data_IF_529460572798
#
_entry.id   IF_529460572798
#
_cell.length_a   1.000
_cell.length_b   1.000
_cell.length_c   1.000
_cell.angle_alpha   90.00
_cell.angle_beta   90.00
_cell.angle_gamma   90.00
#
_symmetry.space_group_name_H-M   'P 1'
#
loop_
_entity.id
_entity.type
_entity.pdbx_description
1 polymer ?
#
# COMPACT_ATOMS: atom_id res chain seq x y z
N UNK A 1 -11.86 -2.83 0.65
CA UNK A 1 -10.95 -3.42 0.00
C UNK A 1 -10.25 -3.95 -1.38
N UNK A 2 -10.25 -5.38 -1.60
CA UNK A 2 -10.72 -5.40 -2.70
C UNK A 2 -11.12 -4.78 -4.16
N UNK A 3 -11.98 -4.53 -4.37
CA UNK A 3 -13.04 -3.42 -4.75
C UNK A 3 -12.15 -1.50 -5.15
N UNK A 4 -11.80 -1.21 -3.95
CA UNK A 4 -10.87 -0.01 -3.60
C UNK A 4 -9.35 -0.56 -4.40
N UNK A 5 -8.94 -1.30 -4.24
CA UNK A 5 -7.50 -1.82 -4.87
C UNK A 5 -7.80 -1.79 -6.49
N UNK A 6 -8.74 -2.92 -6.78
CA UNK A 6 -9.32 -2.79 -8.22
C UNK A 6 -9.28 -1.30 -8.83
N UNK A 7 -10.03 -0.60 -7.95
CA UNK A 7 -10.57 0.77 -8.97
C UNK A 7 -9.41 1.79 -8.95
N UNK A 8 -8.14 1.63 -7.75
CA UNK A 8 -7.31 2.09 -7.64
C UNK A 8 -6.06 1.74 -9.01
N UNK A 9 -6.20 0.46 -9.63
CA UNK A 9 -5.30 0.22 -10.47
C UNK A 9 -5.41 0.73 -11.70
N UNK A 10 -6.59 1.35 -12.02
CA UNK A 10 -7.13 1.72 -13.14
C UNK A 10 -7.58 0.31 -13.98
N UNK A 11 -8.64 -0.58 -13.03
CA UNK A 11 -9.13 -1.36 -14.04
C UNK A 11 -10.92 -1.02 -14.00
N UNK A 12 -11.15 0.59 -13.98
CA UNK A 12 -11.79 1.29 -14.22
C UNK A 12 -12.24 1.61 -15.75
N UNK A 13 -13.06 1.60 -16.54
CA UNK A 13 -13.13 2.15 -17.91
C UNK A 13 -12.99 3.87 -17.76
N UNK A 14 -13.22 4.49 -17.02
CA UNK A 14 -13.15 6.08 -16.77
C UNK A 14 -12.31 6.52 -15.93
N UNK A 15 -11.23 7.76 -16.86
CA UNK A 15 -9.91 8.05 -16.08
C UNK A 15 -11.18 9.28 -14.47
N UNK A 16 -9.97 8.98 -13.59
CA UNK A 16 -10.85 9.54 -12.48
C UNK A 16 -10.22 10.89 -12.09
N UNK A 17 -11.05 11.45 -11.35
CA UNK A 17 -10.57 13.16 -10.78
C UNK A 17 -10.18 13.24 -9.75
N UNK A 18 -9.86 14.30 -9.54
CA UNK A 18 -8.84 14.36 -8.45
C UNK A 18 -9.14 14.44 -6.84
N UNK A 19 -10.32 14.43 -6.57
CA UNK A 19 -11.73 14.21 -5.57
C UNK A 19 -11.37 12.94 -5.85
N UNK A 20 -11.44 12.30 -6.62
CA UNK A 20 -11.78 10.41 -6.42
C UNK A 20 -10.07 9.98 -6.27
N UNK A 21 -9.21 10.69 -6.82
CA UNK A 21 -7.66 10.00 -6.84
C UNK A 21 -7.58 10.46 -4.57
N UNK A 22 -8.34 11.11 -4.47
CA UNK A 22 -7.84 11.88 -2.49
C UNK A 22 -8.61 10.82 -1.82
N UNK A 23 -10.08 10.28 -2.37
CA UNK A 23 -10.85 9.46 -1.58
C UNK A 23 -10.35 8.28 -1.52
N UNK A 24 -9.89 7.68 -2.56
CA UNK A 24 -9.18 6.42 -2.82
C UNK A 24 -7.33 6.51 -2.39
N UNK A 25 -7.19 7.51 -2.10
CA UNK A 25 -5.71 7.85 -1.48
C UNK A 25 -6.14 7.32 0.00
N UNK A 26 -7.07 8.28 0.70
CA UNK A 26 -7.62 8.25 2.15
C UNK A 26 -8.00 6.80 2.85
N UNK A 27 -8.84 5.87 1.47
CA UNK A 27 -9.12 4.80 2.01
C UNK A 27 -7.97 4.04 1.91
N UNK A 28 -7.32 3.91 0.86
CA UNK A 28 -6.06 2.69 0.94
C UNK A 28 -4.79 3.22 2.15
N UNK A 29 -4.53 4.14 2.25
CA UNK A 29 -4.10 4.82 3.30
C UNK A 29 -4.48 4.73 5.11
N UNK A 30 -5.66 4.26 5.34
CA UNK A 30 -6.39 3.76 6.39
C UNK A 30 -6.61 2.13 6.09
N UNK A 31 -6.53 1.67 5.07
CA UNK A 31 -6.37 0.20 5.31
C UNK A 31 -4.78 -0.47 5.21
N UNK A 32 -3.86 0.13 4.99
CA UNK A 32 -2.40 0.24 5.08
C UNK A 32 -2.11 0.34 6.70
N UNK A 33 -2.36 1.16 7.44
CA UNK A 33 -2.39 1.50 9.00
C UNK A 33 -2.99 0.46 9.43
N UNK A 34 -4.03 -0.04 9.11
CA UNK A 34 -4.63 -0.97 10.04
C UNK A 34 -3.84 -2.87 9.83
N UNK A 35 -3.13 -2.58 8.71
CA UNK A 35 -2.38 -3.90 8.01
C UNK A 35 -1.00 -4.08 8.44
N UNK A 36 -0.21 -2.88 8.44
CA UNK A 36 0.92 -2.44 8.46
C UNK A 36 1.30 -3.28 10.30
N UNK A 37 0.62 -2.94 11.29
CA UNK A 37 1.07 -3.57 12.45
C UNK A 37 1.04 -4.91 12.77
N UNK A 38 0.55 -5.68 12.18
CA UNK A 38 -0.04 -7.27 12.39
C UNK A 38 1.45 -8.06 11.54
N UNK A 39 1.23 -7.15 10.61
CA UNK A 39 2.36 -7.95 9.03
C UNK A 39 3.81 -7.53 9.86
N UNK A 40 4.23 -6.45 10.80
CA UNK A 40 5.57 -6.16 10.97
C UNK A 40 5.67 -6.84 12.40
N UNK A 41 4.83 -7.30 12.87
CA UNK A 41 4.56 -7.95 14.22
C UNK A 41 5.24 -9.61 13.95
N UNK A 42 4.85 -10.06 12.52
CA UNK A 42 5.03 -11.41 12.09
C UNK A 42 5.95 -11.48 11.28
N UNK A 43 6.79 -10.05 10.20
CA UNK A 43 7.95 -10.11 10.14
C UNK A 43 9.37 -10.01 11.13
N UNK A 44 8.75 -9.58 12.06
CA UNK A 44 9.87 -9.60 13.59
C UNK A 44 10.00 -10.91 13.79
N UNK A 45 9.31 -11.75 13.97
CA UNK A 45 9.28 -13.12 14.46
C UNK A 45 10.12 -14.13 13.64
N UNK A 46 10.67 -13.97 12.57
CA UNK A 46 11.66 -14.29 11.18
C UNK A 46 13.24 -14.00 11.80
N UNK A 47 13.67 -14.76 11.49
CA UNK A 47 15.13 -14.62 11.90
C UNK A 47 15.88 -13.40 11.33
N UNK A 48 16.74 -12.85 12.33
CA UNK A 48 17.09 -11.48 11.76
C UNK A 48 18.45 -11.33 11.20
N UNK A 49 19.02 -12.66 11.21
CA UNK A 49 20.01 -12.28 10.49
C UNK A 49 20.08 -13.13 8.68
N UNK A 50 18.38 -13.85 8.61
CA UNK A 50 18.35 -13.88 7.28
C UNK A 50 18.17 -12.83 6.06
N UNK A 51 18.49 -12.96 5.34
CA UNK A 51 18.31 -12.60 4.13
C UNK A 51 16.49 -11.68 3.67
N UNK A 52 15.73 -13.07 3.92
CA UNK A 52 14.39 -13.08 4.33
C UNK A 52 13.64 -11.67 5.07
N UNK A 53 14.36 -11.37 6.32
CA UNK A 53 14.20 -10.63 7.64
C UNK A 53 14.23 -8.93 6.71
N UNK A 54 15.51 -9.16 6.09
CA UNK A 54 16.10 -8.03 5.95
C UNK A 54 14.98 -7.18 4.59
N UNK A 55 14.78 -8.33 3.59
CA UNK A 55 14.22 -8.02 2.62
C UNK A 55 12.27 -7.52 2.93
N UNK A 56 12.00 -8.49 3.29
CA UNK A 56 10.25 -8.35 4.54
C UNK A 56 10.36 -6.52 5.38
N UNK A 57 11.26 -6.82 6.20
CA UNK A 57 11.50 -5.40 7.10
C UNK A 57 11.71 -3.78 5.90
N UNK A 58 12.45 -4.50 5.02
CA UNK A 58 12.78 -2.90 4.06
C UNK A 58 11.85 -2.52 3.60
N UNK A 59 10.59 -3.48 2.92
CA UNK A 59 9.62 -3.90 2.42
C UNK A 59 8.26 -2.50 2.94
N UNK A 60 8.49 -2.71 4.31
CA UNK A 60 7.70 -2.54 5.25
C UNK A 60 7.77 -0.85 5.76
N UNK A 61 9.23 -0.55 6.00
CA UNK A 61 9.72 0.43 5.92
C UNK A 61 9.44 1.56 4.14
N UNK A 62 9.38 1.26 3.23
CA UNK A 62 8.86 1.45 1.73
C UNK A 62 7.88 1.88 1.66
N UNK A 63 6.74 1.15 2.70
CA UNK A 63 5.52 1.18 2.21
C UNK A 63 5.00 2.58 3.34
N UNK A 64 5.63 2.50 4.70
CA UNK A 64 5.18 3.64 5.28
C UNK A 64 5.80 4.89 4.68
N UNK A 65 7.17 4.96 4.25
CA UNK A 65 7.34 6.27 3.36
C UNK A 65 6.76 6.62 2.24
N UNK A 66 6.15 5.08 1.95
CA UNK A 66 4.90 5.77 0.77
C UNK A 66 3.51 6.74 1.07
N UNK A 67 3.50 5.99 2.35
CA UNK A 67 1.59 6.72 3.20
C UNK A 67 2.03 8.34 3.55
N UNK A 68 3.55 8.40 3.79
CA UNK A 68 4.32 9.68 4.08
C UNK A 68 4.20 10.49 3.05
N UNK A 69 4.26 10.11 2.04
CA UNK A 69 4.35 11.25 0.30
C UNK A 69 3.16 12.01 0.22
N UNK A 70 2.22 11.19 0.35
CA UNK A 70 0.94 11.82 0.13
C UNK A 70 0.92 12.11 -1.63
N UNK A 71 -0.24 12.75 -2.30
CA UNK A 71 -0.79 12.78 -3.43
C UNK A 71 0.17 13.32 -4.36
N UNK A 72 1.22 14.30 -4.00
CA UNK A 72 1.87 15.33 -4.46
C UNK A 72 0.82 16.27 -5.11
N UNK A 73 1.60 17.36 -6.20
CA UNK A 73 0.77 18.72 -6.67
C UNK A 73 -0.01 18.70 -7.70
N UNK A 74 0.05 17.22 -8.93
CA UNK A 74 -0.34 16.76 -10.29
C UNK A 74 -1.37 15.44 -9.98
N UNK A 75 -2.36 15.68 -11.23
CA UNK A 75 -2.96 14.71 -11.38
C UNK A 75 -2.79 13.22 -12.04
N UNK A 76 -1.47 13.45 -13.01
CA UNK A 76 -0.47 12.52 -12.42
C UNK A 76 0.13 11.71 -11.28
N UNK A 77 0.55 13.18 -10.52
CA UNK A 77 1.44 12.18 -9.10
C UNK A 77 0.39 11.29 -8.30
N UNK A 78 -0.94 12.29 -8.41
CA UNK A 78 -1.92 11.48 -7.86
C UNK A 78 -2.15 10.22 -7.82
N UNK A 79 -2.43 9.96 -9.43
CA UNK A 79 -2.54 8.57 -9.89
C UNK A 79 -1.51 7.86 -9.59
N UNK A 80 -0.45 7.97 -9.65
CA UNK A 80 0.82 6.97 -9.44
C UNK A 80 0.76 6.45 -7.71
N UNK A 81 0.74 8.00 -6.84
CA UNK A 81 0.59 7.81 -5.24
C UNK A 81 -0.59 6.63 -5.47
N UNK A 82 -1.83 6.62 -5.69
CA UNK A 82 -2.74 5.82 -5.70
C UNK A 82 -2.16 4.17 -6.17
N UNK A 83 -2.13 4.39 -7.16
CA UNK A 83 -1.17 2.80 -7.99
C UNK A 83 -0.14 2.19 -6.63
N UNK A 84 0.40 2.85 -6.32
CA UNK A 84 1.77 2.54 -5.40
C UNK A 84 0.68 1.82 -4.41
N UNK A 85 -0.17 2.37 -3.44
CA UNK A 85 -0.80 2.20 -2.30
C UNK A 85 -1.76 1.26 -2.40
N UNK A 86 -2.20 0.72 -3.75
CA UNK A 86 -2.94 -0.32 -3.78
C UNK A 86 -2.12 -1.65 -4.22
N UNK A 87 -0.60 -1.09 -4.35
CA UNK A 87 0.45 -2.57 -4.38
C UNK A 87 0.44 -2.69 -3.10
N UNK A 88 0.82 -1.53 -2.39
CA UNK A 88 1.11 -2.07 -1.04
C UNK A 88 0.54 -2.84 -0.17
N UNK A 89 -1.23 -1.99 -0.30
CA UNK A 89 -2.41 -2.68 0.17
C UNK A 89 -2.13 -4.68 -0.21
N UNK A 90 -2.30 -4.76 -1.88
CA UNK A 90 -2.33 -6.00 -2.56
C UNK A 90 -1.46 -6.71 -1.46
N UNK A 91 0.37 -6.52 -1.40
CA UNK A 91 1.28 -7.32 -0.55
C UNK A 91 1.32 -7.18 0.81
N UNK A 92 0.40 -6.78 1.11
CA UNK A 92 -0.03 -6.71 2.76
C UNK A 92 -0.94 -7.90 2.85
N UNK A 93 -1.73 -7.56 2.02
CA UNK A 93 -3.06 -8.99 1.74
C UNK A 93 -2.02 -10.53 1.92
N UNK A 94 -1.69 -10.32 0.71
CA UNK A 94 -0.82 -11.27 0.34
C UNK A 94 -0.35 -12.18 1.28
N UNK A 95 1.04 -11.30 2.30
CA UNK A 95 1.58 -11.56 3.26
C UNK A 95 0.86 -11.99 4.36
N UNK A 96 -0.41 -11.67 5.06
CA UNK A 96 -1.15 -12.10 5.93
C UNK A 96 -1.35 -13.58 5.17
N UNK A 97 -2.17 -13.55 4.04
CA UNK A 97 -2.58 -15.30 3.69
C UNK A 97 -1.28 -15.82 3.81
N UNK A 98 0.06 -15.79 3.50
CA UNK A 98 0.99 -17.02 3.29
C UNK A 98 1.38 -17.47 4.80
N UNK A 99 1.25 -16.56 6.15
CA UNK A 99 1.11 -17.05 7.76
C UNK A 99 0.43 -18.17 8.16
#
# INVERSE_FOLDING_TARGET
MRYTISRARGQSSVPLRYDELTELESELRGHIERLLPTTREAVDRLWHGGTVWHQQISRLDGIERQVGQGLGTGVLSAHVQVQQLAKDCQWLIDHQRQQ
#
